data_IF_602298197528
#
_entry.id   IF_602298197528
#
_cell.length_a   1.000
_cell.length_b   1.000
_cell.length_c   1.000
_cell.angle_alpha   90.00
_cell.angle_beta   90.00
_cell.angle_gamma   90.00
#
_symmetry.space_group_name_H-M   'P 1'
#
loop_
_entity.id
_entity.type
_entity.pdbx_description
1 polymer ?
#
# COMPACT_ATOMS: atom_id res chain seq x y z
N UNK A 1 19.64 -54.95 26.01
CA UNK A 1 18.66 -53.68 25.82
C UNK A 1 19.29 -52.45 25.18
N UNK A 2 20.83 -52.29 25.56
CA UNK A 2 21.37 -51.13 25.36
C UNK A 2 21.85 -51.36 23.37
N UNK A 3 21.15 -52.43 22.69
CA UNK A 3 21.22 -52.36 21.31
C UNK A 3 20.18 -52.05 20.73
N UNK A 4 18.65 -52.32 21.54
CA UNK A 4 17.65 -52.03 20.95
C UNK A 4 17.40 -50.01 21.40
N UNK A 5 18.00 -49.40 22.21
CA UNK A 5 18.10 -47.90 22.19
C UNK A 5 19.40 -47.60 21.20
N UNK A 6 20.62 -48.16 20.85
CA UNK A 6 20.65 -47.75 19.89
C UNK A 6 20.36 -47.64 18.72
N UNK A 7 19.51 -48.75 17.83
CA UNK A 7 18.61 -49.21 17.00
C UNK A 7 17.61 -48.06 16.75
N UNK A 8 17.23 -47.58 18.20
CA UNK A 8 15.78 -47.07 17.57
C UNK A 8 16.66 -45.19 17.59
N UNK A 9 17.84 -45.23 18.70
CA UNK A 9 18.58 -43.93 17.97
C UNK A 9 18.79 -43.48 17.10
N UNK A 10 19.49 -44.32 16.46
CA UNK A 10 19.91 -44.40 14.61
C UNK A 10 18.49 -43.86 13.73
N UNK A 11 17.40 -45.10 13.97
CA UNK A 11 16.17 -44.66 13.30
C UNK A 11 15.49 -43.52 13.73
N UNK A 12 15.74 -42.68 15.20
CA UNK A 12 14.84 -41.47 15.14
C UNK A 12 15.92 -40.48 14.70
N UNK A 13 17.11 -40.74 14.58
CA UNK A 13 18.01 -39.75 13.79
C UNK A 13 17.67 -39.69 12.15
N UNK A 14 17.78 -40.65 11.63
CA UNK A 14 17.32 -40.56 10.19
C UNK A 14 15.85 -40.45 10.06
N UNK A 15 14.52 -40.76 10.53
CA UNK A 15 13.62 -40.34 10.04
C UNK A 15 13.47 -38.43 11.08
N UNK A 16 14.30 -38.31 12.02
CA UNK A 16 14.60 -36.50 11.95
C UNK A 16 15.48 -36.00 10.92
N UNK A 17 16.17 -36.69 10.10
CA UNK A 17 17.16 -36.40 9.17
C UNK A 17 15.89 -36.09 7.47
N UNK A 18 15.31 -36.85 7.57
CA UNK A 18 14.11 -37.07 6.47
C UNK A 18 13.23 -36.09 6.66
N UNK A 19 12.28 -35.80 8.02
CA UNK A 19 11.47 -34.86 7.75
C UNK A 19 11.85 -32.99 8.03
N UNK A 20 13.31 -33.19 8.50
CA UNK A 20 14.41 -31.97 7.97
C UNK A 20 13.90 -31.91 6.51
N UNK A 21 14.51 -32.99 6.37
CA UNK A 21 14.85 -32.38 4.73
C UNK A 21 13.59 -32.25 3.77
N UNK A 22 12.28 -33.16 4.19
CA UNK A 22 11.03 -33.37 3.86
C UNK A 22 10.56 -31.67 3.41
N UNK A 23 10.81 -31.01 4.92
CA UNK A 23 10.22 -29.30 5.46
C UNK A 23 11.25 -28.80 4.66
N UNK A 24 12.41 -28.70 4.62
CA UNK A 24 13.67 -27.86 3.90
C UNK A 24 13.38 -27.89 2.63
N UNK A 25 12.98 -29.32 2.09
CA UNK A 25 12.22 -28.99 0.46
C UNK A 25 10.83 -28.47 0.31
N UNK A 26 9.93 -28.98 1.11
CA UNK A 26 8.76 -27.76 1.18
C UNK A 26 9.16 -26.70 0.92
N UNK A 27 9.83 -26.12 1.98
CA UNK A 27 10.02 -24.66 1.69
C UNK A 27 10.45 -24.23 1.18
N UNK A 28 11.45 -24.87 0.13
CA UNK A 28 12.20 -24.54 -1.06
C UNK A 28 10.74 -24.85 -2.17
N UNK A 29 10.60 -25.55 -2.50
CA UNK A 29 9.17 -25.95 -3.67
C UNK A 29 8.16 -24.20 -3.04
N UNK A 30 7.39 -23.91 -2.03
CA UNK A 30 6.49 -23.20 -1.74
C UNK A 30 7.55 -21.76 -1.99
N UNK A 31 8.56 -21.23 -2.15
CA UNK A 31 9.72 -20.60 -2.24
C UNK A 31 9.65 -20.24 -3.77
N UNK A 32 9.37 -21.50 -4.36
CA UNK A 32 9.85 -21.72 -6.29
C UNK A 32 8.12 -20.97 -6.71
N UNK A 33 7.23 -21.52 -5.58
CA UNK A 33 5.85 -21.51 -6.07
C UNK A 33 4.90 -20.04 -5.85
N UNK A 34 5.75 -19.42 -4.80
CA UNK A 34 5.33 -17.69 -4.36
C UNK A 34 6.19 -16.85 -5.57
N UNK A 35 7.35 -17.28 -6.00
CA UNK A 35 8.05 -16.41 -6.83
C UNK A 35 7.53 -15.28 -7.57
N UNK A 36 6.42 -16.09 -8.70
CA UNK A 36 6.19 -15.25 -9.65
C UNK A 36 5.26 -14.52 -9.05
N UNK A 37 4.57 -14.64 -8.04
CA UNK A 37 3.27 -14.02 -7.37
C UNK A 37 3.46 -12.82 -6.48
N UNK A 38 4.50 -12.63 -5.65
CA UNK A 38 4.75 -11.24 -4.90
C UNK A 38 5.11 -10.55 -5.89
N UNK A 39 5.68 -9.96 -6.91
CA UNK A 39 5.30 -8.58 -7.73
C UNK A 39 3.97 -8.36 -8.16
N UNK A 40 3.41 -9.08 -7.95
CA UNK A 40 1.46 -9.14 -8.77
C UNK A 40 1.19 -8.76 -7.52
N UNK A 41 1.38 -9.41 -6.33
CA UNK A 41 0.70 -8.83 -4.96
C UNK A 41 1.02 -7.44 -4.33
N UNK A 42 2.54 -7.12 -4.61
CA UNK A 42 2.68 -5.86 -4.47
C UNK A 42 2.14 -5.14 -5.26
N UNK A 43 2.06 -5.04 -6.65
CA UNK A 43 1.50 -4.08 -7.60
C UNK A 43 -0.30 -4.06 -7.40
N UNK A 44 -1.25 -5.23 -6.91
CA UNK A 44 -2.34 -5.10 -7.01
C UNK A 44 -3.08 -3.95 -5.82
N UNK A 45 -1.80 -4.06 -4.47
CA UNK A 45 -1.58 -3.30 -3.19
C UNK A 45 -1.24 -1.59 -4.03
N UNK A 46 -0.39 -1.31 -4.63
CA UNK A 46 -0.18 -0.05 -4.91
C UNK A 46 -1.44 0.40 -5.78
N UNK A 47 -1.51 -0.33 -6.99
CA UNK A 47 -3.22 -0.03 -7.79
C UNK A 47 -4.49 0.04 -6.85
N UNK A 48 -4.51 -0.49 -5.56
CA UNK A 48 -5.67 0.05 -4.50
C UNK A 48 -5.33 0.95 -4.01
N UNK A 49 -4.12 1.52 -3.55
CA UNK A 49 -3.93 2.72 -2.51
C UNK A 49 -3.95 3.80 -3.48
N UNK A 50 -3.19 3.91 -4.65
CA UNK A 50 -3.66 4.75 -5.92
C UNK A 50 -5.57 4.96 -6.02
N UNK A 51 -6.01 4.24 -6.47
CA UNK A 51 -7.41 4.07 -6.06
C UNK A 51 -8.29 4.64 -5.02
N UNK A 52 -8.08 4.17 -4.13
CA UNK A 52 -8.67 4.90 -2.54
C UNK A 52 -8.60 5.93 -2.29
N UNK A 53 -6.96 6.41 -3.01
CA UNK A 53 -6.58 8.13 -2.63
C UNK A 53 -7.35 8.78 -4.11
N UNK A 54 -7.42 8.29 -5.15
CA UNK A 54 -8.31 9.41 -6.04
C UNK A 54 -9.63 9.36 -5.73
N UNK A 55 -10.32 8.13 -5.07
CA UNK A 55 -11.79 8.08 -4.44
C UNK A 55 -12.30 9.41 -3.43
N UNK A 56 -10.75 9.40 -2.70
CA UNK A 56 -11.05 10.50 -1.38
C UNK A 56 -10.73 12.08 -2.23
N UNK A 57 -10.03 11.80 -2.98
CA UNK A 57 -10.28 13.08 -4.00
C UNK A 57 -11.13 13.38 -4.75
N UNK A 58 -11.75 12.64 -5.34
CA UNK A 58 -13.37 13.16 -5.63
C UNK A 58 -14.07 13.29 -4.82
N UNK A 59 -14.34 12.40 -3.93
CA UNK A 59 -15.19 12.72 -2.50
C UNK A 59 -15.32 14.41 -2.10
N UNK A 60 -13.82 14.32 -1.75
CA UNK A 60 -13.26 16.01 -1.59
C UNK A 60 -13.82 17.07 -2.25
N UNK A 61 -13.79 16.71 -3.90
CA UNK A 61 -14.07 17.43 -4.83
C UNK A 61 -15.49 17.90 -4.89
N UNK A 62 -16.62 16.41 -4.96
CA UNK A 62 -17.97 16.76 -4.04
C UNK A 62 -18.64 16.98 -3.01
N UNK A 63 -17.49 17.31 -2.07
CA UNK A 63 -18.04 17.82 -1.14
C UNK A 63 -17.17 19.33 -1.02
N UNK A 64 -17.24 19.73 -2.30
CA UNK A 64 -16.78 21.20 -2.36
C UNK A 64 -15.45 21.65 -1.75
N UNK A 65 -14.98 20.83 -0.60
CA UNK A 65 -13.82 21.15 0.87
C UNK A 65 -12.05 21.44 -0.21
N UNK A 66 -12.24 21.16 -1.21
CA UNK A 66 -10.91 21.61 -2.17
C UNK A 66 -11.56 22.97 -3.21
N UNK A 67 -11.69 24.04 -2.45
CA UNK A 67 -12.20 25.52 -3.13
C UNK A 67 -11.22 25.52 -4.17
N UNK A 68 -9.44 25.68 -3.74
CA UNK A 68 -8.34 26.13 -4.24
C UNK A 68 -8.22 25.52 -6.03
N UNK A 69 -8.45 25.83 -7.08
CA UNK A 69 -7.81 25.47 -8.36
C UNK A 69 -6.90 24.87 -8.75
N UNK A 70 -5.84 26.03 -8.03
CA UNK A 70 -4.34 25.46 -8.24
C UNK A 70 -4.35 24.18 -7.15
N UNK A 71 -4.63 23.64 -5.96
CA UNK A 71 -4.51 22.75 -5.48
C UNK A 71 -4.89 21.80 -5.92
N UNK A 72 -6.23 21.73 -6.32
CA UNK A 72 -7.03 20.41 -6.97
C UNK A 72 -6.05 20.03 -8.64
N UNK A 73 -5.65 21.01 -9.37
CA UNK A 73 -4.83 20.79 -10.50
C UNK A 73 -3.64 20.03 -10.02
N UNK A 74 -2.68 20.76 -9.26
CA UNK A 74 -1.46 19.92 -8.38
C UNK A 74 -1.75 18.43 -8.06
N UNK A 75 -2.57 18.02 -7.11
CA UNK A 75 -2.86 17.14 -6.65
C UNK A 75 -3.30 16.16 -7.72
N UNK A 76 -4.38 16.61 -9.08
CA UNK A 76 -4.80 15.72 -9.99
C UNK A 76 -3.57 15.36 -11.15
N UNK A 77 -2.71 16.30 -10.70
CA UNK A 77 -1.51 16.36 -11.95
C UNK A 77 -0.53 15.24 -10.97
N UNK A 78 -0.10 14.99 -9.47
CA UNK A 78 0.60 14.08 -8.77
C UNK A 78 -0.14 12.49 -8.90
N UNK A 79 -1.12 12.95 -9.01
CA UNK A 79 -2.23 11.17 -9.45
C UNK A 79 -1.93 10.76 -10.54
N UNK A 80 -1.89 11.57 -12.04
CA UNK A 80 -1.95 11.50 -13.04
C UNK A 80 -0.27 10.66 -13.29
N UNK A 81 0.60 11.38 -12.60
CA UNK A 81 2.02 10.90 -12.26
C UNK A 81 2.20 9.58 -11.85
N UNK A 82 1.59 9.44 -11.00
CA UNK A 82 1.06 7.81 -9.68
C UNK A 82 0.58 6.80 -10.83
N UNK A 83 -0.27 6.99 -11.23
CA UNK A 83 -0.83 6.13 -12.35
C UNK A 83 0.19 5.92 -13.23
N UNK A 84 0.41 7.16 -14.09
CA UNK A 84 1.53 6.62 -15.21
C UNK A 84 2.82 5.90 -14.78
N UNK A 85 3.46 5.84 -13.54
CA UNK A 85 4.62 5.23 -13.44
C UNK A 85 3.83 3.61 -12.77
N UNK A 86 3.01 3.82 -11.99
CA UNK A 86 2.35 2.12 -11.50
C UNK A 86 2.04 1.18 -12.97
N UNK A 87 1.34 1.92 -13.63
CA UNK A 87 0.94 1.14 -15.68
C UNK A 87 2.83 1.02 -15.93
N UNK A 88 3.39 1.87 -16.21
CA UNK A 88 4.84 1.61 -16.28
C UNK A 88 5.63 0.49 -15.53
N UNK A 89 5.62 0.17 -14.36
CA UNK A 89 6.18 -0.55 -13.24
C UNK A 89 5.14 -2.39 -13.28
N UNK A 90 3.82 -2.14 -13.96
CA UNK A 90 3.07 -2.98 -14.61
C UNK A 90 3.43 -3.75 -16.00
N UNK A 91 4.38 -2.81 -16.56
CA UNK A 91 4.41 -3.60 -18.19
C UNK A 91 6.08 -4.12 -17.66
N UNK A 92 6.51 -3.71 -16.93
CA UNK A 92 8.12 -3.87 -16.53
C UNK A 92 8.18 -5.39 -15.88
N UNK A 93 7.02 -5.37 -14.93
CA UNK A 93 6.76 -6.69 -14.59
C UNK A 93 6.45 -7.77 -14.99
N UNK A 94 5.71 -7.57 -16.21
CA UNK A 94 5.13 -8.46 -17.01
C UNK A 94 6.34 -9.08 -18.32
N UNK A 95 7.12 -7.99 -18.68
CA UNK A 95 7.99 -8.12 -19.26
C UNK A 95 9.32 -8.47 -19.17
N UNK A 96 10.12 -8.35 -17.75
CA UNK A 96 10.97 -8.69 -16.88
C UNK A 96 10.68 -10.09 -16.27
N UNK A 97 9.72 -10.47 -16.13
CA UNK A 97 9.43 -11.81 -14.86
C UNK A 97 8.86 -13.12 -16.24
N UNK A 98 9.73 -13.44 -17.41
CA UNK A 98 9.67 -14.45 -18.22
C UNK A 98 9.99 -15.40 -17.62
N UNK A 99 9.34 -16.60 -17.95
CA UNK A 99 9.58 -18.09 -16.98
C UNK A 99 10.64 -18.76 -16.46
N UNK A 100 11.60 -17.27 -17.82
CA UNK A 100 13.58 -18.21 -17.41
C UNK A 100 14.95 -17.80 -16.74
N UNK A 101 14.29 -17.11 -16.07
CA UNK A 101 14.96 -15.93 -15.24
C UNK A 101 15.88 -17.38 -14.25
N UNK A 102 16.97 -16.85 -14.47
CA UNK A 102 18.08 -17.78 -12.89
C UNK A 102 17.73 -16.82 -11.65
N UNK A 103 17.78 -17.92 -10.70
CA UNK A 103 17.96 -17.26 -9.26
C UNK A 103 18.46 -15.84 -8.66
N UNK A 104 19.54 -15.76 -9.05
CA UNK A 104 20.15 -14.59 -8.65
C UNK A 104 19.63 -13.40 -9.92
N UNK A 105 19.40 -13.49 -11.15
CA UNK A 105 18.70 -12.57 -11.85
C UNK A 105 17.81 -11.95 -11.53
N UNK A 106 16.73 -12.94 -10.95
CA UNK A 106 15.04 -12.70 -10.60
C UNK A 106 15.21 -11.79 -8.91
N UNK A 107 15.94 -12.02 -8.62
CA UNK A 107 16.62 -11.04 -6.96
C UNK A 107 17.09 -10.41 -7.01
N UNK A 108 18.01 -9.56 -8.20
CA UNK A 108 18.40 -8.57 -8.63
C UNK A 108 17.14 -8.03 -9.18
N UNK A 109 16.61 -7.88 -10.22
CA UNK A 109 15.34 -7.52 -10.40
C UNK A 109 14.24 -7.25 -10.09
N UNK A 110 14.04 -7.79 -9.13
CA UNK A 110 13.17 -7.89 -7.95
C UNK A 110 13.20 -6.82 -7.41
N UNK A 111 14.30 -7.18 -6.82
CA UNK A 111 15.12 -5.90 -5.86
C UNK A 111 14.77 -4.54 -6.11
N UNK A 112 15.33 -4.30 -7.68
CA UNK A 112 15.54 -3.15 -8.07
C UNK A 112 13.97 -2.10 -8.31
N UNK A 113 12.57 -3.59 -8.72
CA UNK A 113 11.82 -3.42 -8.99
C UNK A 113 10.69 -3.07 -7.70
N UNK A 114 11.13 -3.85 -6.46
CA UNK A 114 10.60 -3.69 -5.41
C UNK A 114 11.11 -2.10 -4.70
N UNK A 115 12.28 -1.71 -4.98
CA UNK A 115 12.46 -0.72 -4.72
C UNK A 115 11.82 0.85 -5.43
N UNK A 116 11.80 0.90 -6.57
CA UNK A 116 10.78 1.49 -7.21
C UNK A 116 9.24 1.23 -6.66
N UNK A 117 8.65 0.40 -6.60
CA UNK A 117 7.44 0.29 -5.96
C UNK A 117 6.90 0.65 -4.79
N UNK A 118 8.09 0.35 -4.03
CA UNK A 118 7.70 1.09 -2.25
C UNK A 118 7.94 2.65 -2.91
N UNK A 119 9.01 3.38 -3.46
CA UNK A 119 9.24 4.76 -3.72
C UNK A 119 7.66 4.77 -4.03
N UNK A 120 7.06 4.93 -5.10
CA UNK A 120 5.75 4.99 -5.63
C UNK A 120 5.00 4.99 -5.03
N UNK A 121 5.03 3.63 -4.06
CA UNK A 121 3.99 4.15 -2.97
C UNK A 121 3.56 4.98 -1.80
N UNK A 122 5.36 5.71 -1.17
CA UNK A 122 5.60 6.26 -0.48
C UNK A 122 4.57 7.77 -1.64
N UNK A 123 5.35 7.99 -2.73
CA UNK A 123 4.79 8.68 -2.74
C UNK A 123 3.10 9.37 -3.01
N UNK A 124 2.23 8.12 -3.72
CA UNK A 124 1.16 8.27 -3.35
C UNK A 124 0.36 8.34 -1.36
N UNK A 125 1.12 7.73 -0.72
CA UNK A 125 0.60 7.81 0.49
C UNK A 125 0.99 9.38 0.84
N UNK A 126 2.07 10.05 0.44
CA UNK A 126 2.26 11.49 0.82
C UNK A 126 1.18 12.53 -0.17
N UNK A 127 0.63 11.72 -0.89
CA UNK A 127 -0.60 12.33 -1.80
C UNK A 127 -2.00 12.48 -1.02
N UNK A 128 -1.64 11.22 -0.80
CA UNK A 128 -3.28 10.67 0.48
C UNK A 128 -2.97 11.30 1.75
N UNK A 129 -1.63 11.76 2.23
CA UNK A 129 -1.54 12.77 3.32
C UNK A 129 -2.09 14.13 3.14
N UNK A 130 -1.79 14.61 2.23
CA UNK A 130 -1.68 16.12 1.44
C UNK A 130 -3.27 16.78 1.42
N UNK A 131 -4.15 15.57 1.00
CA UNK A 131 -5.55 15.55 0.34
C UNK A 131 -6.73 15.81 1.95
N UNK A 132 -5.97 14.59 3.00
CA UNK A 132 -6.59 14.49 4.00
C UNK A 132 -6.21 16.04 4.83
N UNK A 133 -5.11 16.04 4.68
CA UNK A 133 -4.95 17.81 5.42
C UNK A 133 -5.65 18.86 4.74
N UNK A 134 -5.77 18.97 3.63
CA UNK A 134 -6.45 19.79 2.97
C UNK A 134 -8.30 19.75 3.39
N UNK A 135 -8.47 18.57 3.16
CA UNK A 135 -10.07 18.41 3.64
C UNK A 135 -9.69 18.44 5.14
N UNK A 136 -9.35 18.11 6.04
CA UNK A 136 -9.24 18.84 7.56
C UNK A 136 -9.39 20.42 7.75
N UNK A 137 -8.65 21.23 7.18
CA UNK A 137 -8.03 22.71 7.39
C UNK A 137 -9.61 22.95 6.74
N UNK A 138 -10.21 22.66 5.57
CA UNK A 138 -11.58 23.20 5.03
C UNK A 138 -12.96 22.36 6.47
N UNK A 139 -12.43 21.36 6.68
CA UNK A 139 -13.41 21.00 7.70
C UNK A 139 -13.71 22.01 9.01
N UNK A 140 -12.34 22.89 9.73
CA UNK A 140 -11.94 23.04 10.29
C UNK A 140 -12.47 24.31 10.38
N UNK A 141 -12.35 25.36 9.26
CA UNK A 141 -12.94 26.88 8.32
C UNK A 141 -14.12 26.34 8.61
N UNK A 142 -15.00 25.62 8.17
CA UNK A 142 -16.66 25.56 8.26
C UNK A 142 -16.83 25.03 9.54
N UNK A 143 -16.12 24.89 10.00
CA UNK A 143 -17.30 24.54 12.04
C UNK A 143 -16.54 25.98 12.51
N UNK A 144 -15.78 26.46 12.40
CA UNK A 144 -15.30 27.78 13.27
C UNK A 144 -16.36 29.10 12.71
N UNK A 145 -17.06 29.12 11.20
CA UNK A 145 -17.90 29.71 10.58
C UNK A 145 -19.19 29.66 11.32
N UNK A 146 -19.13 28.44 11.02
CA UNK A 146 -21.24 27.96 12.00
C UNK A 146 -21.02 28.27 13.25
N UNK A 147 -19.85 28.30 14.15
CA UNK A 147 -19.41 28.82 15.54
C UNK A 147 -19.82 30.08 15.45
N UNK A 148 -19.16 31.00 15.06
CA UNK A 148 -19.40 32.30 14.90
C UNK A 148 -20.85 32.82 14.61
N UNK A 149 -21.12 32.30 12.95
CA UNK A 149 -22.74 32.35 13.02
C UNK A 149 -23.84 32.19 13.97
N UNK A 150 -23.62 30.93 15.07
CA UNK A 150 -24.06 30.39 15.94
C UNK A 150 -24.66 31.50 17.23
N UNK A 151 -23.35 32.11 18.17
CA UNK A 151 -22.84 33.00 18.62
C UNK A 151 -23.21 34.50 18.39
N UNK A 152 -23.41 34.81 17.17
CA UNK A 152 -23.94 36.19 16.30
C UNK A 152 -25.70 35.73 16.29
N UNK A 153 -26.16 34.55 16.27
CA UNK A 153 -27.77 34.25 16.06
C UNK A 153 -28.40 34.56 17.97
N UNK A 154 -27.27 33.69 18.21
CA UNK A 154 -27.45 33.88 20.44
C UNK A 154 -27.42 35.17 20.86
N UNK A 155 -26.50 36.10 20.17
CA UNK A 155 -26.03 37.28 21.08
C UNK A 155 -27.67 38.25 20.23
N UNK A 156 -28.11 38.11 19.23
CA UNK A 156 -29.03 38.78 18.51
C UNK A 156 -30.53 38.11 19.04
N UNK A 157 -30.72 36.89 19.51
CA UNK A 157 -32.00 37.16 20.48
C UNK A 157 -31.79 37.56 21.88
N UNK A 158 -30.76 37.62 22.55
CA UNK A 158 -30.07 38.06 24.42
C UNK A 158 -30.92 39.61 23.81
N UNK A 159 -31.09 40.25 22.45
CA UNK A 159 -30.73 42.08 22.61
C UNK A 159 -32.53 42.13 22.70
N UNK A 160 -33.61 40.66 21.83
CA UNK A 160 -34.96 40.97 21.73
C UNK A 160 -35.87 40.54 22.97
N UNK A 161 -35.09 39.78 23.95
CA UNK A 161 -35.73 39.25 25.30
C UNK A 161 -35.95 40.10 26.32
N UNK A 162 -34.99 41.44 26.23
CA UNK A 162 -34.85 42.02 27.71
C UNK A 162 -35.21 43.82 26.94
#
# INVERSE_FOLDING_TARGET
>A
MAQLLHLAAETNSSVLQYTLLALAALVAALRLLIRPLLPHICMDDLERVIRDTKDIFDKAQEEHLLHHRATRLDIQLRLSRAQKEESHLRSRVLHEHGLNCSTREYLFIFSNLACQLRRCRREVKTIQLFILKQVEDAKRGLHCERVEELAAVLSSERFRSG
#
